data_IF_854649572176
#
_entry.id   IF_854649572176
#
_cell.length_a   1.000
_cell.length_b   1.000
_cell.length_c   1.000
_cell.angle_alpha   90.00
_cell.angle_beta   90.00
_cell.angle_gamma   90.00
#
_symmetry.space_group_name_H-M   'P 1'
#
loop_
_entity.id
_entity.type
_entity.pdbx_description
1 polymer ?
#
# COMPACT_ATOMS: atom_id res chain seq x y z
N UNK A 1 0.62 18.42 -16.73
CA UNK A 1 -0.08 17.54 -16.16
C UNK A 1 0.38 16.63 -15.91
N UNK A 2 -0.46 16.73 -14.95
CA UNK A 2 -0.03 15.60 -13.66
C UNK A 2 0.22 13.58 -14.04
N UNK A 3 1.45 13.66 -14.05
CA UNK A 3 1.98 12.56 -14.13
C UNK A 3 0.86 11.14 -13.83
N UNK A 4 0.48 10.07 -14.33
CA UNK A 4 -0.18 9.07 -13.70
C UNK A 4 0.64 7.65 -13.72
N UNK A 5 0.77 7.08 -12.40
CA UNK A 5 1.84 6.58 -11.76
C UNK A 5 1.33 4.97 -12.27
N UNK A 6 1.96 3.82 -12.58
CA UNK A 6 1.19 2.31 -11.99
C UNK A 6 1.46 1.73 -11.18
N UNK A 7 0.82 1.48 -9.92
CA UNK A 7 0.96 0.85 -8.75
C UNK A 7 0.58 -0.84 -9.04
N UNK A 8 1.94 -1.54 -8.81
CA UNK A 8 1.72 -3.08 -8.38
C UNK A 8 1.21 -3.30 -6.91
N UNK A 9 -0.04 -3.17 -6.36
CA UNK A 9 -0.65 -3.62 -4.72
C UNK A 9 -0.58 -4.68 -4.83
N UNK A 10 0.72 -5.42 -4.26
CA UNK A 10 0.64 -7.16 -4.19
C UNK A 10 0.03 -7.29 -2.92
N UNK A 11 0.45 -8.61 -2.87
CA UNK A 11 -0.27 -9.40 -1.59
C UNK A 11 0.87 -9.62 -0.55
N UNK A 12 2.12 -9.19 -0.81
CA UNK A 12 3.40 -9.27 0.09
C UNK A 12 4.11 -8.42 -0.15
N UNK A 13 4.36 -7.39 -1.33
CA UNK A 13 4.86 -6.24 -1.71
C UNK A 13 3.92 -5.76 -2.77
N UNK A 14 4.40 -4.03 -2.53
CA UNK A 14 3.99 -3.13 -3.56
C UNK A 14 5.09 -2.76 -4.33
N UNK A 15 4.91 -1.98 -5.14
CA UNK A 15 5.77 -1.07 -6.16
C UNK A 15 4.80 0.01 -6.76
N UNK A 16 5.64 0.74 -7.34
CA UNK A 16 4.99 2.11 -7.56
C UNK A 16 6.09 2.61 -8.92
N UNK A 17 5.42 2.78 -10.17
CA UNK A 17 6.99 3.43 -11.44
C UNK A 17 5.56 4.50 -12.30
N UNK A 18 6.70 4.51 -12.54
CA UNK A 18 6.25 6.65 -13.74
C UNK A 18 7.00 6.08 -15.06
N UNK A 19 5.85 6.62 -16.43
CA UNK A 19 6.85 6.71 -17.21
C UNK A 19 7.34 8.38 -17.38
N UNK A 20 8.56 7.77 -17.74
CA UNK A 20 9.10 9.54 -18.11
C UNK A 20 9.95 9.36 -19.60
N UNK A 21 9.26 9.78 -20.49
CA UNK A 21 9.42 9.99 -21.98
C UNK A 21 9.31 8.65 -22.26
N UNK A 22 9.83 7.59 -23.35
CA UNK A 22 9.49 6.30 -23.44
C UNK A 22 10.13 5.18 -22.72
N UNK A 23 10.46 5.57 -21.16
CA UNK A 23 10.73 4.66 -20.54
C UNK A 23 9.86 4.26 -19.00
N UNK A 24 9.70 3.36 -18.35
CA UNK A 24 9.35 3.27 -17.43
C UNK A 24 10.44 2.89 -16.19
N UNK A 25 10.03 3.89 -15.41
CA UNK A 25 11.08 4.09 -14.38
C UNK A 25 10.33 3.29 -12.62
N UNK A 26 10.54 2.14 -12.03
CA UNK A 26 10.52 2.18 -10.77
C UNK A 26 11.21 3.02 -9.56
N UNK A 27 9.86 4.13 -9.04
CA UNK A 27 10.13 4.61 -7.71
C UNK A 27 10.60 3.92 -6.67
N UNK A 28 11.98 4.38 -6.26
CA UNK A 28 12.69 3.94 -4.84
C UNK A 28 11.56 4.45 -3.24
N UNK A 29 10.92 3.23 -2.67
CA UNK A 29 10.69 3.71 -1.34
C UNK A 29 11.56 5.16 -0.89
N UNK A 30 11.00 6.11 0.36
CA UNK A 30 11.51 6.46 1.20
C UNK A 30 12.88 5.53 1.25
N UNK A 31 12.99 4.44 1.96
CA UNK A 31 13.90 3.21 2.66
C UNK A 31 14.94 3.01 1.05
N UNK A 32 14.59 3.49 0.27
CA UNK A 32 15.96 3.33 -0.94
C UNK A 32 15.48 1.88 -1.70
N UNK A 33 14.60 1.21 -1.12
CA UNK A 33 13.76 -0.35 -2.14
C UNK A 33 13.09 -0.17 -2.97
N UNK A 34 13.40 -0.58 -4.30
CA UNK A 34 12.14 -0.78 -5.41
C UNK A 34 10.87 -1.05 -4.51
N UNK A 35 10.72 -2.35 -4.32
CA UNK A 35 9.30 -2.54 -4.06
C UNK A 35 9.21 -2.16 -2.26
N UNK A 36 8.22 -2.02 -1.55
CA UNK A 36 7.40 -2.10 -0.11
C UNK A 36 6.79 -3.58 0.26
N UNK A 37 7.23 -3.33 1.81
CA UNK A 37 6.33 -4.44 1.68
C UNK A 37 5.04 -4.27 1.88
N UNK A 38 3.94 -5.30 1.52
CA UNK A 38 2.64 -4.61 1.52
C UNK A 38 2.10 -5.13 3.21
N UNK A 39 2.69 -4.38 3.97
CA UNK A 39 2.34 -4.50 5.65
C UNK A 39 2.16 -2.77 6.64
N UNK A 40 0.87 -3.12 7.00
CA UNK A 40 0.86 -1.99 8.08
C UNK A 40 0.48 -2.22 9.45
N UNK A 41 1.53 -1.68 10.33
CA UNK A 41 1.51 -1.61 11.86
C UNK A 41 0.69 -0.46 12.37
N UNK A 42 0.72 -0.45 13.35
CA UNK A 42 0.08 0.22 14.46
C UNK A 42 0.87 0.17 16.10
N UNK A 43 2.24 1.53 16.03
CA UNK A 43 2.71 1.33 17.48
C UNK A 43 1.52 1.65 19.01
N UNK A 44 1.92 1.32 20.07
CA UNK A 44 1.30 1.37 21.23
C UNK A 44 1.20 3.38 21.38
N UNK A 45 1.86 4.00 20.95
CA UNK A 45 1.20 5.57 21.06
C UNK A 45 0.48 5.67 19.76
N UNK A 46 -0.40 4.78 19.04
CA UNK A 46 -1.11 4.94 18.00
C UNK A 46 -0.70 5.98 16.66
N UNK A 47 0.41 5.70 16.39
CA UNK A 47 1.69 5.85 15.07
C UNK A 47 1.24 4.49 14.40
N UNK A 48 1.04 4.90 12.86
CA UNK A 48 1.13 4.19 11.71
C UNK A 48 2.20 3.80 11.00
N UNK A 49 2.64 2.88 11.32
CA UNK A 49 3.55 2.80 10.24
C UNK A 49 3.51 1.84 9.22
N UNK A 50 4.32 1.89 7.81
CA UNK A 50 3.65 1.46 6.47
C UNK A 50 5.25 0.92 6.19
N UNK A 51 5.45 -0.63 5.52
CA UNK A 51 6.39 -0.94 4.58
C UNK A 51 7.26 -1.83 5.42
N UNK A 52 8.40 -1.41 5.34
CA UNK A 52 9.69 -1.95 5.97
C UNK A 52 9.70 -1.50 7.79
N UNK A 53 9.23 -0.25 7.74
CA UNK A 53 9.35 -0.05 9.37
C UNK A 53 8.20 -0.99 10.17
N UNK A 54 6.88 -1.32 9.29
CA UNK A 54 5.82 -2.35 9.74
C UNK A 54 6.35 -3.43 9.94
N UNK A 55 6.80 -3.77 8.87
CA UNK A 55 7.95 -5.11 8.96
C UNK A 55 8.77 -5.73 9.54
N UNK A 56 9.55 -4.57 10.20
CA UNK A 56 10.85 -4.44 11.07
C UNK A 56 10.22 -5.27 12.26
N UNK A 57 9.05 -4.87 12.85
CA UNK A 57 8.45 -4.90 14.29
C UNK A 57 7.34 -5.96 14.26
N UNK A 58 7.31 -6.52 13.54
CA UNK A 58 6.30 -7.74 13.02
C UNK A 58 5.99 -8.69 14.16
N UNK A 59 7.72 -9.42 14.77
CA UNK A 59 7.96 -9.92 15.60
C UNK A 59 7.27 -9.72 16.91
N UNK A 60 7.57 -8.78 16.91
CA UNK A 60 7.67 -7.85 18.66
C UNK A 60 6.27 -7.08 19.14
N UNK A 61 5.79 -7.03 17.72
CA UNK A 61 3.92 -6.03 17.84
C UNK A 61 3.14 -6.86 16.32
N UNK A 62 3.10 -8.39 16.65
CA UNK A 62 2.20 -9.66 16.14
C UNK A 62 0.84 -8.57 15.90
N UNK A 63 0.30 -8.48 17.43
CA UNK A 63 -1.44 -8.33 17.22
C UNK A 63 -1.51 -6.89 16.55
N UNK A 64 -0.57 -5.92 16.17
CA UNK A 64 -1.17 -4.83 15.96
C UNK A 64 -0.14 -4.77 14.17
N UNK A 65 0.01 -5.73 14.05
CA UNK A 65 0.84 -5.46 12.62
C UNK A 65 0.22 -6.42 11.53
N UNK A 66 -0.65 -6.01 10.35
CA UNK A 66 -1.50 -6.63 9.20
C UNK A 66 -0.35 -6.98 8.28
N UNK A 67 -0.63 -8.08 7.80
CA UNK A 67 0.25 -8.82 6.80
C UNK A 67 -0.87 -9.36 5.70
N UNK A 68 -0.43 -9.59 4.40
CA UNK A 68 -1.36 -10.73 3.25
C UNK A 68 -2.89 -10.18 3.11
N UNK A 69 -3.17 -8.64 3.72
CA UNK A 69 -4.91 -7.66 3.53
C UNK A 69 -5.54 -8.22 2.12
N UNK A 70 -4.23 -8.14 1.23
CA UNK A 70 -4.87 -8.22 -0.27
C UNK A 70 -5.91 -9.96 -0.22
N UNK A 71 -5.79 -10.69 0.22
CA UNK A 71 -6.55 -11.69 0.10
C UNK A 71 -7.83 -11.52 0.80
N UNK A 72 -8.12 -10.33 1.46
CA UNK A 72 -9.32 -10.08 2.17
C UNK A 72 -9.98 -8.63 1.56
N UNK A 73 -9.89 -8.60 0.44
CA UNK A 73 -10.25 -7.54 -0.43
C UNK A 73 -11.28 -8.20 -0.52
N UNK A 74 -12.27 -7.42 -0.39
CA UNK A 74 -13.97 -7.31 -0.81
C UNK A 74 -14.68 -8.44 -0.18
N UNK A 75 -14.05 -8.48 1.43
CA UNK A 75 -14.81 -8.93 2.45
C UNK A 75 -14.90 -8.56 3.52
N UNK A 76 -16.34 -8.77 4.14
CA UNK A 76 -16.88 -8.41 5.36
C UNK A 76 -15.18 -8.02 6.60
N UNK A 77 -14.66 -8.60 6.90
CA UNK A 77 -13.49 -8.28 7.68
C UNK A 77 -13.40 -7.34 7.84
N UNK A 78 -13.35 -6.94 9.73
CA UNK A 78 -13.48 -6.09 10.17
C UNK A 78 -11.99 -6.26 11.56
N UNK A 79 -10.93 -5.69 10.79
CA UNK A 79 -9.87 -5.77 11.99
C UNK A 79 -9.90 -4.79 12.99
N UNK A 80 -9.88 -5.16 14.36
CA UNK A 80 -9.52 -4.51 15.38
C UNK A 80 -8.20 -3.88 16.39
N UNK A 81 -8.19 -2.65 16.37
CA UNK A 81 -6.96 -2.61 16.34
C UNK A 81 -7.65 -1.27 17.44
N UNK A 82 -7.18 -1.56 18.69
CA UNK A 82 -7.66 -0.67 20.23
C UNK A 82 -8.68 -0.18 19.93
N UNK A 83 -10.22 -1.19 19.88
CA UNK A 83 -10.96 -0.82 19.66
C UNK A 83 -11.87 0.09 18.16
N UNK A 84 -10.96 0.42 17.10
CA UNK A 84 -11.66 0.51 15.96
C UNK A 84 -11.03 -0.36 15.21
N UNK A 85 -12.14 -0.15 14.14
CA UNK A 85 -12.17 -1.12 13.51
C UNK A 85 -11.95 -0.95 12.04
N UNK A 86 -11.02 -1.73 11.24
CA UNK A 86 -10.29 -0.90 9.75
C UNK A 86 -10.81 -2.43 9.14
N UNK A 87 -11.40 -2.02 7.39
CA UNK A 87 -11.56 -2.41 6.74
C UNK A 87 -10.74 -3.12 6.11
N UNK A 88 -10.63 -4.05 5.18
CA UNK A 88 -9.13 -4.46 4.62
C UNK A 88 -8.83 -2.99 3.43
N UNK A 89 -9.81 -2.63 2.46
CA UNK A 89 -9.69 -1.30 1.90
C UNK A 89 -8.81 -0.41 2.57
N UNK A 90 -9.34 -0.20 3.62
CA UNK A 90 -8.54 0.69 4.14
C UNK A 90 -7.34 0.72 4.83
N UNK A 91 -7.39 -0.18 5.40
CA UNK A 91 -5.77 -0.91 5.30
C UNK A 91 -4.42 -0.73 4.47
N UNK A 92 -5.46 -0.92 2.94
CA UNK A 92 -4.29 -1.28 1.47
C UNK A 92 -4.70 0.17 1.31
N UNK A 93 -5.74 0.84 1.88
CA UNK A 93 -5.15 2.62 1.41
C UNK A 93 -4.07 3.02 2.12
N UNK A 94 -3.60 2.87 3.24
CA UNK A 94 -2.69 2.93 3.95
C UNK A 94 -1.35 2.75 3.16
N UNK A 95 -1.05 1.24 2.54
CA UNK A 95 -0.14 1.15 1.64
C UNK A 95 -0.09 2.27 -0.02
N UNK A 96 -0.96 2.25 -0.69
CA UNK A 96 -1.56 3.41 -1.33
C UNK A 96 -0.63 4.65 -1.32
N UNK A 97 -1.44 5.13 0.34
CA UNK A 97 -0.96 6.69 0.42
C UNK A 97 0.84 6.39 0.98
N UNK A 98 0.93 5.68 1.12
CA UNK A 98 2.99 5.12 1.38
C UNK A 98 3.94 5.55 -0.35
N UNK A 99 2.95 4.92 -1.20
CA UNK A 99 3.57 4.69 -2.78
C UNK A 99 3.65 5.93 -3.13
N UNK A 100 2.19 6.93 -3.12
CA UNK A 100 1.86 7.89 -3.19
C UNK A 100 2.69 9.42 -2.90
N UNK A 101 3.25 9.01 -1.37
CA UNK A 101 4.16 10.03 -0.81
C UNK A 101 5.35 10.04 -1.40
N UNK A 102 5.90 8.47 -1.78
CA UNK A 102 7.21 8.24 -2.14
C UNK A 102 7.32 8.57 -3.40
N UNK A 103 5.83 8.24 -4.49
CA UNK A 103 6.40 8.98 -5.91
C UNK A 103 6.16 10.48 -5.69
N UNK A 104 5.64 11.41 -5.12
CA UNK A 104 5.31 13.25 -4.84
C UNK A 104 7.10 13.32 -4.12
N UNK A 105 7.43 12.28 -3.80
CA UNK A 105 8.77 13.19 -2.59
C UNK A 105 9.72 12.84 -4.23
N UNK A 106 9.37 11.83 -4.78
CA UNK A 106 10.74 11.62 -5.93
C UNK A 106 10.46 12.36 -6.88
N UNK A 107 9.21 13.11 -7.15
CA UNK A 107 8.94 13.85 -8.17
C UNK A 107 8.76 15.08 -8.37
N UNK A 108 8.70 15.49 -7.18
CA UNK A 108 8.47 16.94 -6.89
C UNK A 108 7.36 17.84 -6.97
N UNK A 109 5.97 16.68 -7.30
CA UNK A 109 5.09 17.35 -7.36
C UNK A 109 3.49 16.09 -6.91
N UNK A 110 2.62 17.00 -6.84
CA UNK A 110 1.55 15.90 -6.36
C UNK A 110 1.19 14.74 -7.70
N UNK A 111 0.82 14.04 -6.97
CA UNK A 111 0.41 12.77 -8.02
C UNK A 111 -1.26 12.73 -7.57
N UNK A 112 -1.87 12.53 -8.29
CA UNK A 112 -3.63 12.81 -8.52
C UNK A 112 -4.30 11.27 -8.99
N UNK A 113 -3.52 11.10 -10.04
CA UNK A 113 -3.86 10.06 -10.48
C UNK A 113 -3.07 8.24 -10.54
N UNK A 114 -3.61 7.21 -10.41
CA UNK A 114 -2.71 5.69 -10.95
C UNK A 114 -3.69 4.47 -11.45
N UNK A 115 -3.43 4.00 -11.99
CA UNK A 115 -3.27 2.69 -12.30
C UNK A 115 -3.06 1.49 -11.58
N UNK A 116 -4.20 1.01 -11.26
CA UNK A 116 -3.49 0.23 -9.94
C UNK A 116 -3.60 -1.34 -10.30
N UNK A 117 -2.93 -2.49 -9.89
CA UNK A 117 -3.00 -3.80 -10.13
C UNK A 117 -4.13 -5.02 -9.37
N UNK A 118 -4.41 -5.40 -9.90
CA UNK A 118 -5.98 -6.68 -9.73
C UNK A 118 -5.32 -7.88 -10.31
N UNK A 119 -5.35 -9.36 -9.19
CA UNK A 119 -5.12 -10.55 -9.79
C UNK A 119 -6.43 -10.68 -11.15
N UNK A 120 -5.80 -10.89 -12.39
CA UNK A 120 -6.97 -11.72 -12.64
C UNK A 120 -8.30 -12.62 -12.95
N UNK A 121 -7.93 -13.12 -11.85
CA UNK A 121 -9.27 -14.18 -10.97
C UNK A 121 -10.14 -12.99 -10.07
N UNK A 122 -9.94 -11.84 -9.81
CA UNK A 122 -10.62 -10.96 -8.77
C UNK A 122 -12.19 -10.60 -9.38
N UNK A 123 -12.72 -11.05 -8.24
CA UNK A 123 -14.31 -10.87 -8.64
C UNK A 123 -14.80 -9.46 -8.57
N UNK A 124 -15.86 -9.04 -9.31
CA UNK A 124 -16.25 -7.61 -9.25
C UNK A 124 -15.97 -6.82 -7.65
N UNK A 125 -16.67 -7.85 -6.70
CA UNK A 125 -16.48 -6.91 -5.86
C UNK A 125 -14.84 -6.54 -5.14
N UNK A 126 -14.52 -7.74 -5.68
CA UNK A 126 -12.31 -7.35 -5.04
C UNK A 126 -11.96 -6.41 -5.65
N UNK A 127 -12.64 -6.00 -6.98
CA UNK A 127 -12.16 -5.14 -7.72
C UNK A 127 -12.79 -3.73 -7.73
N UNK A 128 -13.64 -3.68 -7.34
CA UNK A 128 -14.48 -2.71 -6.94
C UNK A 128 -14.10 -2.65 -5.78
N UNK A 129 -13.66 -3.17 -4.66
CA UNK A 129 -12.88 -2.74 -3.33
C UNK A 129 -11.23 -2.44 -3.53
N UNK A 130 -10.51 -2.61 -4.67
CA UNK A 130 -9.54 -1.48 -4.66
C UNK A 130 -9.50 -0.80 -5.50
N UNK A 131 -10.49 -0.44 -5.88
CA UNK A 131 -10.51 0.88 -7.09
C UNK A 131 -11.32 2.41 -6.09
#
# INVERSE_FOLDING_TARGET
>A
MSKVVGIDLGTTNSCIAVQEGDAVTIIPSAEGNRTTPSVVAFTKEGERLVGQLAKRQAIVNGDRTILSIKREMGSDLKIDIDGKKYTPQEISSMILQKMKRDAEDYLGEPVTKAVITVPAYFTDAQRQATK
#
